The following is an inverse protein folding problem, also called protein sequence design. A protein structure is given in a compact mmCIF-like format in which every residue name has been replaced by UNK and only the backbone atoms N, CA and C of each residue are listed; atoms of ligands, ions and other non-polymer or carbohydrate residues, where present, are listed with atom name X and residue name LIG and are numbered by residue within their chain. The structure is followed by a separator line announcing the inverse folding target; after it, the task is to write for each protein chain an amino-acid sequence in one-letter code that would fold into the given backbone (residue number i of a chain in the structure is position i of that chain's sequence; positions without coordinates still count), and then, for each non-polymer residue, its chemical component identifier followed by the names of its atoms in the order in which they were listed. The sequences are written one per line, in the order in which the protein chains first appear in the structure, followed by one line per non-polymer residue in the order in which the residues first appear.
data_IF_308194717320
#
_entry.id   IF_308194717320
#
_cell.length_a   1.000
_cell.length_b   1.000
_cell.length_c   1.000
_cell.angle_alpha   90.00
_cell.angle_beta   90.00
_cell.angle_gamma   90.00
#
_symmetry.space_group_name_H-M   'P 1'
#
loop_
_entity.id
_entity.type
_entity.pdbx_description
1 polymer ?
#
# COMPACT_ATOMS: atom_id res chain seq x y z
N UNK A 1 -17.80 8.74 -57.55
CA UNK A 1 -16.50 8.01 -57.26
C UNK A 1 -15.42 8.23 -57.94
N UNK A 2 -14.49 8.16 -56.80
CA UNK A 2 -12.75 8.33 -56.76
C UNK A 2 -12.55 7.07 -57.53
N UNK A 3 -11.57 6.91 -58.01
CA UNK A 3 -10.80 5.74 -58.30
C UNK A 3 -9.21 5.96 -58.99
N UNK A 4 -8.33 5.89 -58.07
CA UNK A 4 -6.88 5.98 -58.41
C UNK A 4 -6.16 5.24 -59.44
N UNK A 5 -6.78 4.25 -60.28
CA UNK A 5 -6.52 3.24 -61.03
C UNK A 5 -5.01 2.09 -60.66
N UNK A 6 -3.99 2.42 -61.36
CA UNK A 6 -2.87 2.02 -61.42
C UNK A 6 -1.65 2.93 -60.75
N UNK A 7 -1.23 2.47 -59.54
CA UNK A 7 0.09 3.04 -58.85
C UNK A 7 -0.06 3.12 -57.59
N UNK A 8 0.12 3.89 -56.89
CA UNK A 8 0.35 4.55 -55.29
C UNK A 8 -0.53 5.80 -55.55
N UNK A 9 -1.56 5.71 -55.25
CA UNK A 9 -2.66 6.57 -55.12
C UNK A 9 -2.72 7.78 -53.68
N UNK A 10 -2.87 8.89 -54.04
CA UNK A 10 -3.44 9.09 -52.46
C UNK A 10 -4.78 10.35 -52.86
N UNK A 11 -5.44 10.26 -52.10
CA UNK A 11 -6.68 11.02 -51.42
C UNK A 11 -6.73 12.00 -50.57
N UNK A 12 -6.64 13.42 -50.97
CA UNK A 12 -6.48 14.28 -49.91
C UNK A 12 -7.77 15.57 -49.84
N UNK A 13 -7.97 15.39 -48.49
CA UNK A 13 -9.04 16.42 -47.93
C UNK A 13 -8.57 17.64 -47.29
N UNK A 14 -7.44 17.75 -47.36
CA UNK A 14 -6.98 18.94 -46.53
C UNK A 14 -7.55 20.25 -46.72
N UNK A 15 -8.53 20.79 -47.31
CA UNK A 15 -9.51 21.62 -47.61
C UNK A 15 -10.50 22.25 -47.26
N UNK A 16 -10.75 20.90 -46.53
CA UNK A 16 -12.27 19.99 -46.33
C UNK A 16 -12.39 20.45 -44.61
N UNK A 17 -13.90 20.14 -44.22
CA UNK A 17 -14.17 19.90 -42.69
C UNK A 17 -13.69 18.70 -42.81
N UNK A 18 -14.52 18.22 -41.24
CA UNK A 18 -13.55 16.75 -40.49
C UNK A 18 -14.43 15.69 -41.94
N UNK A 19 -13.16 15.08 -41.43
CA UNK A 19 -13.67 13.30 -42.92
C UNK A 19 -13.43 12.13 -42.23
N UNK A 20 -14.41 11.23 -42.71
CA UNK A 20 -14.60 10.03 -42.27
C UNK A 20 -14.45 8.87 -43.52
N UNK A 21 -13.17 8.64 -43.51
CA UNK A 21 -13.09 7.99 -44.79
C UNK A 21 -12.30 6.41 -44.90
N UNK A 22 -12.72 5.20 -44.96
CA UNK A 22 -12.70 4.23 -45.21
C UNK A 22 -12.46 3.45 -46.46
N UNK A 23 -10.93 2.94 -46.62
CA UNK A 23 -10.52 2.79 -48.22
C UNK A 23 -11.15 1.38 -47.86
N UNK A 24 -10.92 0.25 -46.97
CA UNK A 24 -11.51 -1.22 -47.07
C UNK A 24 -12.68 -1.36 -47.40
N UNK A 25 -13.63 -0.34 -47.28
CA UNK A 25 -15.23 0.03 -47.26
C UNK A 25 -15.20 0.77 -48.20
N UNK A 26 -14.50 1.42 -48.98
CA UNK A 26 -14.75 2.09 -50.05
C UNK A 26 -15.65 3.28 -49.55
N UNK A 27 -15.82 3.97 -48.32
CA UNK A 27 -16.66 4.61 -48.15
C UNK A 27 -16.06 6.14 -47.86
N UNK A 28 -16.36 7.10 -48.39
CA UNK A 28 -16.37 8.57 -47.15
C UNK A 28 -17.24 9.07 -47.13
N UNK A 29 -17.36 9.74 -46.13
CA UNK A 29 -18.31 11.06 -45.60
C UNK A 29 -18.19 12.20 -44.49
N UNK A 30 -18.61 13.41 -44.91
CA UNK A 30 -18.15 14.13 -44.03
C UNK A 30 -17.64 15.29 -44.91
N UNK A 31 -17.62 16.76 -44.95
CA UNK A 31 -17.21 17.72 -45.53
C UNK A 31 -17.30 17.72 -47.02
N UNK A 32 -16.56 17.50 -47.53
CA UNK A 32 -16.14 17.49 -48.59
C UNK A 32 -16.11 15.77 -49.93
N UNK A 33 -15.99 15.16 -48.89
CA UNK A 33 -15.72 13.60 -48.69
C UNK A 33 -17.05 12.93 -48.80
N UNK A 34 -18.57 13.98 -48.63
CA UNK A 34 -19.47 14.18 -48.54
C UNK A 34 -20.45 12.47 -49.52
N UNK A 35 -20.33 11.35 -49.26
CA UNK A 35 -20.97 10.40 -50.09
C UNK A 35 -20.10 10.50 -51.61
N UNK A 36 -18.66 10.08 -51.44
CA UNK A 36 -17.71 9.38 -52.18
C UNK A 36 -18.05 8.61 -52.24
N UNK A 37 -17.62 7.65 -52.98
CA UNK A 37 -17.03 6.41 -53.17
C UNK A 37 -15.75 5.94 -53.56
N UNK A 38 -15.01 5.53 -52.84
CA UNK A 38 -13.45 5.15 -53.06
C UNK A 38 -13.28 3.65 -53.50
N UNK A 39 -12.13 3.41 -54.41
CA UNK A 39 -11.80 2.30 -55.26
C UNK A 39 -10.08 2.69 -55.50
N UNK A 40 -9.46 1.35 -55.12
CA UNK A 40 -7.97 1.42 -55.61
C UNK A 40 -7.17 2.71 -55.30
N UNK A 41 -7.11 3.03 -53.76
CA UNK A 41 -6.43 4.07 -53.20
C UNK A 41 -5.75 3.65 -51.91
N UNK A 42 -4.46 3.94 -51.77
CA UNK A 42 -3.51 3.54 -50.92
C UNK A 42 -3.44 4.34 -49.94
N UNK A 43 -3.17 5.69 -50.17
CA UNK A 43 -3.08 6.60 -49.32
C UNK A 43 -3.67 8.01 -49.04
N UNK A 44 -4.03 8.13 -47.83
CA UNK A 44 -4.74 9.69 -47.17
C UNK A 44 -4.12 10.63 -46.47
N UNK A 45 -4.91 11.74 -46.98
CA UNK A 45 -4.71 12.80 -46.06
C UNK A 45 -6.10 13.61 -45.80
N UNK A 46 -5.59 14.02 -44.07
CA UNK A 46 -7.09 14.47 -43.74
C UNK A 46 -7.26 16.06 -44.03
N UNK A 47 -8.17 16.32 -43.19
CA UNK A 47 -8.22 17.75 -43.19
C UNK A 47 -7.41 18.83 -41.73
N UNK A 48 -8.22 19.52 -41.76
CA UNK A 48 -7.18 20.50 -40.46
C UNK A 48 -8.29 19.98 -39.34
N UNK A 49 -8.91 19.42 -39.22
CA UNK A 49 -9.90 19.22 -38.15
C UNK A 49 -10.48 17.25 -37.60
N UNK A 50 -11.10 17.26 -36.12
CA UNK A 50 -10.94 15.67 -36.17
C UNK A 50 -11.56 14.86 -37.18
N UNK A 51 -10.23 13.94 -37.58
CA UNK A 51 -10.73 12.83 -39.20
C UNK A 51 -10.68 11.82 -38.56
N UNK A 52 -11.70 10.67 -39.02
CA UNK A 52 -11.29 9.06 -38.95
C UNK A 52 -11.12 8.72 -40.60
N UNK A 53 -9.82 8.22 -40.68
CA UNK A 53 -8.53 7.73 -41.51
C UNK A 53 -8.55 6.28 -41.20
N UNK A 54 -9.32 5.42 -42.27
CA UNK A 54 -8.77 4.20 -41.96
C UNK A 54 -8.34 2.97 -43.38
N UNK A 55 -7.40 2.89 -43.49
CA UNK A 55 -6.40 1.92 -44.57
C UNK A 55 -7.67 0.73 -45.03
N UNK A 56 -6.97 0.17 -46.37
CA UNK A 56 -7.07 -1.68 -46.28
C UNK A 56 -6.10 -2.16 -45.75
N UNK A 57 -6.19 -3.49 -46.45
CA UNK A 57 -5.49 -4.46 -45.87
C UNK A 57 -3.69 -4.57 -46.60
N UNK A 58 -3.26 -3.60 -47.30
CA UNK A 58 -2.11 -3.52 -48.32
C UNK A 58 -1.46 -1.86 -47.21
N UNK A 59 -0.46 -2.26 -47.55
CA UNK A 59 0.59 -0.79 -46.88
C UNK A 59 0.29 0.50 -47.50
N UNK A 60 -0.47 1.09 -46.38
CA UNK A 60 -1.08 2.52 -46.56
C UNK A 60 -0.01 3.76 -45.90
N UNK A 61 -0.14 4.58 -46.59
CA UNK A 61 0.32 5.95 -45.62
C UNK A 61 -0.67 7.00 -45.17
N UNK A 62 -1.46 7.24 -43.88
CA UNK A 62 -2.21 8.15 -43.08
C UNK A 62 -1.75 8.86 -42.38
N UNK A 63 -1.80 10.55 -42.82
CA UNK A 63 -1.78 11.94 -42.14
C UNK A 63 -2.95 12.38 -42.32
N UNK A 64 -3.15 12.17 -41.03
CA UNK A 64 -4.50 13.18 -40.55
C UNK A 64 -3.88 14.56 -40.60
N UNK A 65 -3.66 15.52 -39.78
CA UNK A 65 -3.35 16.54 -40.48
C UNK A 65 -3.03 17.30 -39.06
N UNK A 66 -4.53 17.91 -38.64
CA UNK A 66 -3.95 19.21 -37.39
C UNK A 66 -5.88 18.50 -36.64
N UNK A 67 -6.13 18.62 -35.94
CA UNK A 67 -6.75 18.39 -34.95
C UNK A 67 -6.86 16.58 -34.55
N UNK A 68 -7.84 16.43 -33.79
CA UNK A 68 -7.17 15.15 -32.64
C UNK A 68 -8.13 14.08 -33.85
N UNK A 69 -7.41 13.19 -34.30
CA UNK A 69 -7.46 12.17 -35.37
C UNK A 69 -7.27 10.48 -34.99
N UNK A 70 -8.48 9.87 -35.50
CA UNK A 70 -8.30 8.55 -35.37
C UNK A 70 -7.70 8.38 -37.01
N UNK A 71 -6.61 7.22 -36.72
CA UNK A 71 -5.96 6.65 -37.36
C UNK A 71 -6.19 4.93 -37.37
N UNK A 72 -6.42 4.40 -38.76
CA UNK A 72 -5.83 2.67 -38.42
C UNK A 72 -5.70 2.15 -39.73
N UNK A 73 -4.55 1.82 -39.52
CA UNK A 73 -3.85 1.12 -41.20
C UNK A 73 -4.56 -0.49 -41.49
N UNK A 74 -4.89 -1.17 -40.38
CA UNK A 74 -5.59 -2.60 -40.30
C UNK A 74 -4.21 -3.42 -40.35
N UNK A 75 -4.60 -3.78 -41.75
CA UNK A 75 -3.61 -5.12 -42.46
C UNK A 75 -2.17 -4.23 -42.61
N UNK A 76 -0.89 -4.70 -43.14
CA UNK A 76 0.28 -4.99 -43.95
C UNK A 76 1.13 -3.57 -42.82
N UNK A 77 2.32 -2.83 -43.42
CA UNK A 77 3.44 -2.03 -43.23
C UNK A 77 2.76 -1.12 -43.33
N UNK A 78 2.18 -0.13 -42.65
CA UNK A 78 1.85 1.07 -42.76
C UNK A 78 2.40 2.36 -41.85
N UNK A 79 2.45 3.36 -42.41
CA UNK A 79 3.02 4.76 -42.01
C UNK A 79 1.62 5.60 -40.99
N UNK A 80 1.63 5.70 -40.31
CA UNK A 80 0.25 6.68 -39.67
C UNK A 80 1.12 7.64 -39.02
N UNK A 81 0.85 8.97 -39.48
CA UNK A 81 1.39 10.32 -38.78
C UNK A 81 -0.08 10.63 -38.20
N UNK A 82 0.08 11.35 -37.18
CA UNK A 82 -1.15 11.94 -36.76
C UNK A 82 -1.05 13.55 -36.88
N UNK A 83 -0.38 14.59 -36.53
CA UNK A 83 -0.44 15.65 -36.54
C UNK A 83 0.38 16.65 -35.60
N UNK A 84 -0.49 17.40 -36.31
CA UNK A 84 -1.10 18.80 -34.70
C UNK A 84 -2.07 18.42 -34.19
N UNK A 85 -2.02 18.00 -32.70
CA UNK A 85 -3.26 17.28 -32.11
C UNK A 85 -2.86 16.37 -31.22
N UNK A 86 -4.19 15.59 -30.22
CA UNK A 86 -3.91 14.79 -29.59
C UNK A 86 -4.49 13.48 -30.44
N UNK A 87 -3.82 12.65 -30.61
CA UNK A 87 -4.42 11.81 -32.23
C UNK A 87 -4.41 10.35 -31.49
N UNK A 88 -5.07 9.41 -32.00
CA UNK A 88 -5.57 8.27 -31.76
C UNK A 88 -5.22 7.21 -32.88
N UNK A 89 -3.98 6.57 -32.58
CA UNK A 89 -3.96 5.00 -33.22
C UNK A 89 -4.79 4.18 -33.06
N UNK A 90 -5.28 3.05 -34.28
CA UNK A 90 -6.08 1.34 -33.63
C UNK A 90 -4.52 0.60 -34.42
N UNK A 91 -4.22 -0.12 -33.40
CA UNK A 91 -3.18 -0.76 -33.45
C UNK A 91 -3.90 -2.04 -34.23
N UNK A 92 -3.02 -2.83 -35.50
CA UNK A 92 -4.00 -4.19 -35.83
C UNK A 92 -2.52 -4.68 -36.58
N UNK A 93 -2.92 -6.05 -36.96
CA UNK A 93 -1.94 -6.88 -37.81
C UNK A 93 -0.43 -6.43 -38.86
N UNK A 94 0.54 -5.66 -38.20
CA UNK A 94 1.42 -5.20 -39.52
C UNK A 94 2.54 -4.84 -38.63
N UNK A 95 3.49 -4.45 -39.56
CA UNK A 95 4.80 -3.79 -38.78
C UNK A 95 4.75 -2.01 -39.68
N UNK A 96 4.15 -1.85 -38.02
CA UNK A 96 3.76 -0.39 -38.41
C UNK A 96 4.28 0.66 -37.95
N UNK A 97 4.16 2.10 -38.74
CA UNK A 97 5.25 3.46 -38.18
C UNK A 97 4.13 4.31 -37.39
N UNK A 98 3.84 4.68 -36.08
CA UNK A 98 3.40 5.34 -35.54
C UNK A 98 4.08 6.72 -35.21
N UNK A 99 3.64 7.96 -35.77
CA UNK A 99 3.96 9.04 -34.90
C UNK A 99 2.93 10.27 -34.96
N UNK A 100 2.62 10.55 -33.31
CA UNK A 100 1.27 11.48 -32.54
C UNK A 100 2.10 12.75 -33.38
N UNK A 101 2.72 12.99 -33.20
CA UNK A 101 3.26 14.38 -33.49
C UNK A 101 3.48 15.66 -32.43
N UNK A 102 2.98 16.48 -33.11
CA UNK A 102 2.63 17.70 -32.14
C UNK A 102 1.57 17.19 -30.84
N UNK A 103 1.40 16.68 -29.98
CA UNK A 103 0.17 16.24 -29.11
C UNK A 103 0.92 16.93 -27.77
N UNK A 104 0.13 16.10 -26.51
CA UNK A 104 0.46 15.58 -25.51
C UNK A 104 0.57 14.15 -25.10
N UNK A 105 -0.82 13.69 -25.40
CA UNK A 105 -1.28 12.95 -25.12
C UNK A 105 -1.63 11.87 -26.50
N UNK A 106 -0.65 12.00 -27.31
CA UNK A 106 -1.19 10.51 -28.36
C UNK A 106 -1.36 9.52 -27.98
N UNK A 107 -2.01 8.90 -28.72
CA UNK A 107 -2.67 7.09 -27.81
C UNK A 107 -2.78 6.03 -29.00
N UNK A 108 -2.29 5.44 -28.66
CA UNK A 108 -2.11 3.72 -29.17
C UNK A 108 -2.97 3.12 -28.51
N UNK A 109 -3.75 2.71 -29.18
CA UNK A 109 -4.86 1.42 -28.91
C UNK A 109 -4.60 0.05 -29.13
N UNK A 110 -4.78 -0.95 -28.33
CA UNK A 110 -4.10 -2.40 -28.82
C UNK A 110 -5.10 -3.39 -28.12
N UNK A 111 -6.09 -2.97 -28.02
CA UNK A 111 -7.99 -3.54 -27.32
C UNK A 111 -8.43 -4.73 -28.35
N UNK A 112 -7.97 -4.70 -29.38
CA UNK A 112 -8.31 -5.64 -30.28
C UNK A 112 -7.34 -6.64 -30.74
N UNK A 113 -6.14 -6.81 -29.97
CA UNK A 113 -5.41 -7.73 -30.34
C UNK A 113 -5.87 -8.94 -29.84
N UNK A 114 -5.60 -10.26 -29.99
CA UNK A 114 -6.08 -11.51 -29.71
C UNK A 114 -4.71 -12.05 -28.75
N UNK A 115 -3.90 -11.51 -28.16
CA UNK A 115 -2.76 -12.13 -27.82
C UNK A 115 -2.36 -10.42 -27.01
N UNK A 116 -1.64 -11.04 -25.62
CA UNK A 116 -0.60 -9.66 -25.35
C UNK A 116 0.45 -9.17 -26.25
N UNK A 117 0.91 -8.52 -25.87
CA UNK A 117 1.66 -7.44 -26.99
C UNK A 117 2.61 -7.05 -25.47
N UNK A 118 4.00 -6.49 -26.38
CA UNK A 118 4.79 -5.38 -25.30
C UNK A 118 5.09 -4.29 -26.18
N UNK A 119 5.12 -3.26 -25.46
CA UNK A 119 5.17 -2.23 -26.01
C UNK A 119 6.65 -0.95 -24.67
N UNK A 120 7.27 -0.63 -25.89
CA UNK A 120 8.27 -0.06 -25.02
C UNK A 120 8.55 1.38 -25.82
N UNK A 121 7.95 2.51 -25.15
CA UNK A 121 8.05 4.00 -25.87
C UNK A 121 9.75 4.87 -25.59
N UNK A 122 9.70 4.04 -24.74
CA UNK A 122 11.50 4.83 -24.61
C UNK A 122 12.30 4.06 -25.64
N UNK A 123 12.37 3.16 -26.41
CA UNK A 123 12.83 2.43 -27.00
C UNK A 123 12.10 2.82 -28.35
N UNK A 124 10.78 3.00 -28.51
CA UNK A 124 10.16 3.27 -29.83
C UNK A 124 9.95 1.65 -30.54
N UNK A 125 9.76 0.80 -29.54
CA UNK A 125 8.97 -0.56 -30.33
C UNK A 125 8.02 -1.50 -29.81
N UNK A 126 7.48 -2.13 -30.63
CA UNK A 126 6.41 -3.22 -30.27
C UNK A 126 6.44 -4.75 -30.46
N UNK A 127 6.31 -5.53 -29.58
CA UNK A 127 6.55 -6.44 -29.72
C UNK A 127 5.27 -7.85 -29.69
N UNK A 128 5.38 -8.61 -30.28
CA UNK A 128 4.33 -9.95 -30.14
C UNK A 128 2.67 -9.36 -30.45
N UNK A 129 1.42 -10.16 -30.21
CA UNK A 129 0.38 -9.85 -30.89
C UNK A 129 -0.23 -8.87 -31.96
N UNK A 130 -0.37 -7.85 -31.99
CA UNK A 130 -0.54 -6.50 -33.07
C UNK A 130 0.08 -5.74 -32.88
N UNK A 131 1.25 -5.64 -32.06
CA UNK A 131 1.99 -4.66 -32.19
C UNK A 131 3.35 -5.18 -32.30
N UNK A 132 3.48 -6.24 -32.81
CA UNK A 132 5.01 -7.21 -33.59
C UNK A 132 5.23 -6.37 -34.68
N UNK A 133 6.54 -5.70 -33.74
CA UNK A 133 7.29 -4.96 -35.15
C UNK A 133 7.26 -3.18 -35.61
N UNK A 134 6.04 -3.31 -34.23
CA UNK A 134 5.70 -1.60 -34.68
C UNK A 134 6.56 -1.02 -34.35
N UNK A 135 6.81 0.32 -34.23
CA UNK A 135 7.54 1.62 -34.22
C UNK A 135 6.94 2.77 -33.80
N UNK A 136 7.75 3.56 -32.40
CA UNK A 136 6.43 4.56 -32.18
C UNK A 136 7.43 6.12 -32.26
N UNK A 137 6.78 6.79 -32.01
CA UNK A 137 7.67 8.09 -32.24
C UNK A 137 6.61 9.16 -31.88
N UNK A 138 6.81 9.55 -30.32
CA UNK A 138 5.80 10.80 -29.67
C UNK A 138 4.34 10.53 -29.97
N UNK A 139 4.29 8.95 -29.02
CA UNK A 139 3.23 8.54 -28.45
C UNK A 139 3.29 8.22 -26.97
N UNK A 140 2.33 9.02 -26.43
CA UNK A 140 2.56 9.47 -24.84
C UNK A 140 1.62 8.16 -24.26
N UNK A 141 0.07 7.88 -24.79
CA UNK A 141 -0.44 6.77 -24.03
C UNK A 141 -0.58 5.49 -25.16
N UNK A 142 -0.66 4.53 -24.06
CA UNK A 142 -1.01 3.15 -24.72
C UNK A 142 -2.33 2.61 -23.71
N UNK A 143 -3.04 1.69 -24.91
CA UNK A 143 -4.34 1.01 -23.87
C UNK A 143 -3.81 -0.35 -24.65
N UNK A 144 -3.70 -1.56 -23.81
CA UNK A 144 -3.02 -3.00 -23.96
C UNK A 144 -4.65 -3.74 -24.60
N UNK A 145 -4.28 -5.06 -24.45
CA UNK A 145 -5.22 -6.17 -24.61
C UNK A 145 -6.30 -6.34 -23.74
N UNK A 146 -6.89 -7.64 -24.14
CA UNK A 146 -7.37 -8.35 -23.25
C UNK A 146 -6.95 -9.57 -22.67
N UNK A 147 -5.45 -9.29 -22.76
CA UNK A 147 -4.91 -9.99 -22.02
C UNK A 147 -2.97 -9.53 -21.64
N UNK A 148 -1.84 -10.85 -20.39
CA UNK A 148 -1.04 -10.23 -20.37
C UNK A 148 -0.20 -9.35 -21.04
N UNK A 149 -0.12 -8.08 -20.75
CA UNK A 149 0.83 -7.13 -21.65
C UNK A 149 1.88 -6.72 -21.02
N UNK A 150 2.69 -6.08 -21.53
CA UNK A 150 3.73 -5.52 -20.82
C UNK A 150 4.01 -3.53 -21.91
N UNK A 151 3.80 -2.43 -21.05
CA UNK A 151 3.29 -1.43 -21.54
C UNK A 151 4.64 -0.89 -20.57
N UNK A 152 6.19 -0.04 -21.59
CA UNK A 152 7.05 0.42 -20.91
C UNK A 152 6.78 1.53 -21.46
N UNK A 153 6.89 2.69 -20.25
CA UNK A 153 6.91 4.47 -21.01
C UNK A 153 8.44 5.21 -21.44
N UNK A 154 8.17 5.99 -20.93
CA UNK A 154 8.82 6.90 -21.64
C UNK A 154 9.60 7.66 -20.60
N UNK A 155 10.44 9.04 -20.87
CA UNK A 155 10.60 10.30 -19.83
C UNK A 155 9.93 11.37 -19.73
N UNK A 156 8.82 11.43 -20.77
CA UNK A 156 7.53 12.06 -20.11
C UNK A 156 6.19 11.76 -19.72
N UNK A 157 5.43 12.39 -18.99
CA UNK A 157 3.84 11.78 -18.63
C UNK A 157 3.40 11.15 -19.79
N UNK A 158 3.38 9.80 -19.56
CA UNK A 158 2.44 8.66 -19.99
C UNK A 158 0.92 8.33 -19.12
N UNK A 159 -0.18 8.42 -19.99
CA UNK A 159 -1.12 7.20 -19.31
C UNK A 159 -1.04 5.91 -20.34
N UNK A 160 -1.02 4.99 -19.22
CA UNK A 160 -1.29 3.40 -19.68
C UNK A 160 -2.79 2.61 -19.09
N UNK A 161 -3.46 1.89 -19.56
CA UNK A 161 -4.16 1.03 -19.05
C UNK A 161 -3.98 -0.87 -19.58
N UNK A 162 -3.72 -1.23 -18.70
CA UNK A 162 -3.46 -2.51 -19.11
C UNK A 162 -4.70 -3.49 -19.59
N UNK A 163 -5.89 -3.22 -18.63
CA UNK A 163 -6.54 -3.83 -19.67
C UNK A 163 -7.64 -4.99 -18.97
N UNK A 164 -7.44 -6.30 -19.28
CA UNK A 164 -7.73 -7.69 -18.67
C UNK A 164 -6.24 -8.42 -18.47
N UNK A 165 -5.96 -8.93 -17.61
CA UNK A 165 -5.05 -9.94 -18.08
C UNK A 165 -3.95 -9.56 -16.69
N UNK A 166 -3.08 -10.46 -16.45
CA UNK A 166 -1.80 -10.18 -15.35
C UNK A 166 -0.65 -9.01 -16.37
N UNK A 167 -0.87 -7.96 -16.59
CA UNK A 167 0.10 -7.24 -17.10
C UNK A 167 1.22 -6.57 -16.18
N UNK A 168 2.26 -6.00 -17.00
CA UNK A 168 3.04 -5.14 -16.32
C UNK A 168 3.27 -3.98 -16.68
N UNK A 169 3.26 -2.85 -16.04
CA UNK A 169 3.66 -1.57 -16.52
C UNK A 169 4.43 -0.46 -15.80
N UNK A 170 5.10 -0.18 -16.47
CA UNK A 170 6.42 1.13 -15.90
C UNK A 170 6.18 2.44 -16.75
N UNK A 171 5.53 2.96 -15.78
CA UNK A 171 5.75 4.67 -16.39
C UNK A 171 6.95 5.54 -16.80
N UNK A 172 8.24 4.79 -16.00
CA UNK A 172 9.54 5.15 -16.60
C UNK A 172 9.85 6.73 -16.27
N UNK A 173 9.89 7.97 -16.36
CA UNK A 173 9.78 9.06 -16.06
C UNK A 173 9.05 10.29 -16.25
N UNK A 174 8.42 11.14 -15.63
CA UNK A 174 7.07 12.01 -15.66
C UNK A 174 6.54 12.23 -15.01
N UNK A 175 5.39 12.30 -15.06
CA UNK A 175 3.88 11.81 -14.27
C UNK A 175 2.80 11.03 -14.52
N UNK A 176 2.72 10.05 -14.44
CA UNK A 176 2.01 9.06 -14.75
C UNK A 176 1.12 8.72 -14.46
N UNK A 177 0.20 8.24 -15.03
CA UNK A 177 -1.29 7.55 -14.68
C UNK A 177 -1.62 6.41 -15.18
N UNK A 178 -1.16 5.22 -14.21
CA UNK A 178 -0.55 3.88 -14.67
C UNK A 178 -2.11 3.49 -14.13
N UNK A 179 -2.96 2.55 -15.15
CA UNK A 179 -4.06 1.67 -14.78
C UNK A 179 -3.59 -0.18 -15.00
N UNK A 180 -3.85 -0.90 -13.84
CA UNK A 180 -3.19 -2.03 -14.08
C UNK A 180 -4.71 -2.98 -14.84
N UNK A 181 -5.71 -2.72 -14.20
CA UNK A 181 -7.18 -3.42 -14.43
C UNK A 181 -7.85 -4.64 -14.02
N UNK A 182 -7.84 -5.46 -15.02
CA UNK A 182 -8.61 -6.77 -14.02
C UNK A 182 -7.25 -7.70 -13.89
N UNK A 183 -7.88 -8.71 -13.02
CA UNK A 183 -6.78 -9.70 -12.51
C UNK A 183 -5.34 -9.22 -12.12
N UNK A 184 -4.51 -9.49 -12.09
CA UNK A 184 -2.71 -9.56 -10.72
C UNK A 184 -2.06 -9.05 -11.73
N UNK A 185 -1.98 -7.16 -11.60
CA UNK A 185 -0.57 -6.58 -12.23
C UNK A 185 0.44 -6.26 -11.40
N UNK A 186 1.47 -5.76 -12.24
CA UNK A 186 2.64 -4.83 -11.49
C UNK A 186 2.83 -4.01 -12.34
N UNK A 187 2.61 -2.86 -11.28
CA UNK A 187 2.50 -1.75 -11.54
C UNK A 187 3.59 -1.04 -11.29
N UNK A 188 4.33 -0.38 -11.56
CA UNK A 188 5.68 0.67 -11.24
C UNK A 188 6.15 2.26 -11.93
N UNK A 189 5.57 2.98 -10.95
CA UNK A 189 5.68 4.60 -11.38
C UNK A 189 7.23 4.90 -12.13
N UNK A 190 8.20 4.67 -11.46
CA UNK A 190 9.93 4.80 -11.13
C UNK A 190 9.76 6.35 -11.12
N UNK A 191 10.33 6.94 -11.88
CA UNK A 191 10.69 8.67 -11.40
C UNK A 191 9.48 9.57 -12.18
N UNK A 192 9.10 10.32 -10.97
CA UNK A 192 8.55 11.57 -10.67
C UNK A 192 7.17 11.50 -9.80
N UNK A 193 5.81 11.99 -10.08
CA UNK A 193 5.41 12.14 -9.07
C UNK A 193 3.71 11.30 -9.97
N UNK A 194 3.87 10.18 -9.67
CA UNK A 194 2.92 9.19 -10.37
C UNK A 194 1.52 9.14 -10.08
N UNK A 195 0.76 8.36 -10.45
CA UNK A 195 -1.19 7.61 -9.69
C UNK A 195 -0.62 6.49 -10.27
N UNK A 196 -1.02 5.62 -9.47
CA UNK A 196 -1.35 4.36 -9.87
C UNK A 196 -2.41 3.87 -9.36
N UNK A 197 -3.21 2.79 -9.94
CA UNK A 197 -4.07 2.09 -9.89
C UNK A 197 -4.19 0.66 -10.50
N UNK A 198 -4.33 -0.33 -9.05
CA UNK A 198 -4.37 -1.81 -9.23
C UNK A 198 -5.97 -2.26 -9.87
N UNK A 199 -6.55 -1.59 -9.22
CA UNK A 199 -8.09 -1.79 -9.58
C UNK A 199 -8.60 -3.08 -9.19
N UNK A 200 -8.34 -4.34 -10.15
CA UNK A 200 -9.08 -5.51 -9.62
C UNK A 200 -8.22 -6.63 -9.70
N UNK A 201 -7.97 -6.68 -8.69
CA UNK A 201 -6.98 -8.38 -8.54
C UNK A 201 -6.01 -8.46 -7.60
N UNK A 202 -4.78 -9.15 -7.44
CA UNK A 202 -3.97 -9.01 -6.09
C UNK A 202 -2.42 -8.62 -7.03
N UNK A 203 -2.92 -6.90 -6.78
CA UNK A 203 -1.95 -6.46 -7.26
C UNK A 203 -0.45 -6.03 -6.70
N UNK A 204 0.53 -5.44 -7.82
CA UNK A 204 1.58 -4.82 -6.57
C UNK A 204 2.22 -4.23 -7.45
N UNK A 205 2.09 -2.47 -6.18
CA UNK A 205 2.23 -1.40 -7.22
C UNK A 205 3.48 -0.75 -6.67
N UNK A 206 4.35 0.36 -7.11
CA UNK A 206 5.48 0.63 -6.50
C UNK A 206 5.75 2.28 -7.09
N UNK A 207 5.81 2.87 -6.53
CA UNK A 207 5.68 4.76 -6.94
C UNK A 207 7.03 4.62 -7.74
N UNK A 208 7.67 4.42 -6.63
CA UNK A 208 9.47 4.59 -6.57
C UNK A 208 9.94 6.16 -6.02
N UNK A 209 10.42 6.86 -7.19
CA UNK A 209 11.13 8.26 -6.79
C UNK A 209 10.02 9.39 -7.29
N UNK A 210 9.79 10.20 -6.29
CA UNK A 210 8.61 11.00 -6.73
C UNK A 210 7.51 11.59 -5.21
N UNK A 211 6.66 12.13 -5.36
CA UNK A 211 5.30 12.21 -4.53
C UNK A 211 4.17 11.51 -4.92
N UNK A 212 4.03 10.39 -4.97
CA UNK A 212 2.74 9.12 -5.44
C UNK A 212 1.44 8.96 -5.06
N UNK A 213 0.84 8.25 -5.75
CA UNK A 213 -0.22 8.28 -4.70
C UNK A 213 -0.57 6.76 -5.63
N UNK A 214 -0.58 5.54 -4.89
CA UNK A 214 -0.97 4.66 -5.17
C UNK A 214 -2.49 4.26 -4.30
N UNK A 215 -3.13 3.37 -5.15
CA UNK A 215 -4.41 2.65 -4.82
C UNK A 215 -4.19 1.30 -5.76
N UNK A 216 -4.75 0.42 -4.31
CA UNK A 216 -4.54 -0.86 -4.58
C UNK A 216 -5.79 -1.40 -5.03
N UNK A 217 -6.81 -1.36 -4.54
CA UNK A 217 -8.62 -1.49 -5.14
C UNK A 217 -9.14 -2.50 -4.51
N UNK A 218 -9.57 -3.52 -5.38
CA UNK A 218 -10.54 -4.98 -4.80
C UNK A 218 -9.40 -6.18 -4.77
N UNK A 219 -9.67 -7.05 -3.55
CA UNK A 219 -8.59 -7.74 -2.83
C UNK A 219 -7.01 -7.35 -2.66
N UNK A 220 -6.52 -8.58 -2.06
CA UNK A 220 -5.62 -8.13 -1.48
C UNK A 220 -4.28 -7.98 -1.91
N UNK A 221 -3.44 -6.74 -2.08
CA UNK A 221 -2.71 -5.93 -2.10
C UNK A 221 -1.25 -5.48 -2.13
N UNK A 222 -0.38 -5.13 -3.15
CA UNK A 222 1.07 -4.74 -2.44
C UNK A 222 1.74 -3.73 -2.81
N UNK A 223 1.63 -2.72 -2.07
CA UNK A 223 1.84 -1.41 -2.20
C UNK A 223 3.19 -0.88 -1.67
N UNK A 224 4.35 0.07 -2.56
CA UNK A 224 5.06 0.85 -1.89
C UNK A 224 5.23 2.15 -2.82
N UNK A 225 5.44 3.21 -2.00
CA UNK A 225 5.54 4.66 -2.00
C UNK A 225 6.62 4.50 -2.72
N UNK A 226 7.70 4.52 -1.78
CA UNK A 226 9.24 4.67 -2.14
C UNK A 226 10.31 5.84 -1.30
N UNK A 227 11.08 7.09 -2.57
CA UNK A 227 11.55 8.03 -1.97
C UNK A 227 10.21 9.35 -2.23
N UNK A 228 9.69 9.75 -1.02
CA UNK A 228 9.16 10.97 -1.62
C UNK A 228 8.07 11.75 -0.46
N UNK A 229 6.79 11.82 -0.73
CA UNK A 229 5.80 12.03 0.56
C UNK A 229 4.77 11.33 -0.36
N UNK A 230 4.13 10.20 -0.03
CA UNK A 230 3.24 9.46 -0.54
C UNK A 230 2.09 9.43 -0.17
N UNK A 231 1.09 8.83 -0.87
CA UNK A 231 0.03 8.70 -0.77
C UNK A 231 -0.76 7.70 -1.03
N UNK A 232 -0.74 6.16 0.10
CA UNK A 232 -1.02 5.03 -0.27
C UNK A 232 -2.40 4.60 0.18
N UNK A 233 -2.92 3.64 -0.51
CA UNK A 233 -4.57 3.05 -0.52
C UNK A 233 -4.84 2.15 -0.73
N UNK A 234 -4.84 0.86 0.16
CA UNK A 234 -5.24 -0.76 -0.08
C UNK A 234 -6.65 -0.77 -0.68
N UNK A 235 -7.66 0.01 0.41
CA UNK A 235 -8.97 -0.15 -0.28
C UNK A 235 -9.51 -1.44 -0.16
N UNK A 236 -10.30 -2.20 -0.58
CA UNK A 236 -10.84 -3.54 0.34
C UNK A 236 -9.79 -4.46 0.16
N UNK A 237 -9.51 -5.41 1.06
CA UNK A 237 -8.31 -6.25 0.74
C UNK A 237 -7.71 -6.66 2.26
N UNK A 238 -6.84 -7.65 2.15
CA UNK A 238 -5.82 -7.84 3.13
C UNK A 238 -4.45 -7.08 2.58
N UNK A 239 -4.14 -5.74 3.25
CA UNK A 239 -3.36 -5.19 2.42
C UNK A 239 -2.05 -5.22 2.87
N UNK A 240 -0.65 -4.79 2.04
CA UNK A 240 0.46 -4.60 2.82
C UNK A 240 0.93 -3.30 1.91
N UNK A 241 0.81 -2.30 2.67
CA UNK A 241 1.21 -0.89 2.71
C UNK A 241 2.78 -0.71 3.43
N UNK A 242 3.65 -0.83 2.25
CA UNK A 242 4.97 0.61 2.90
C UNK A 242 5.15 1.84 2.05
N UNK A 243 5.52 3.25 3.60
CA UNK A 243 5.33 4.41 2.79
C UNK A 243 7.07 4.22 2.55
N UNK A 244 7.74 3.72 3.09
CA UNK A 244 9.22 3.86 2.83
C UNK A 244 10.10 5.13 3.63
N UNK A 245 10.60 5.98 2.59
CA UNK A 245 11.41 7.05 2.74
C UNK A 245 10.35 8.37 2.79
N UNK A 246 10.30 9.03 3.63
CA UNK A 246 9.04 10.41 3.49
C UNK A 246 8.36 11.20 4.48
N UNK A 247 7.00 10.90 4.51
CA UNK A 247 6.01 11.65 5.56
C UNK A 247 4.69 11.11 4.91
N UNK A 248 4.81 10.15 4.66
CA UNK A 248 3.80 9.38 4.15
C UNK A 248 2.32 9.47 4.92
N UNK A 249 1.19 9.23 3.66
CA UNK A 249 -0.12 8.70 4.37
C UNK A 249 -0.50 7.35 3.84
N UNK A 250 -0.93 6.44 4.47
CA UNK A 250 -1.18 5.18 5.12
C UNK A 250 -2.50 5.23 4.74
N UNK A 251 -3.73 4.13 4.07
CA UNK A 251 -4.80 3.85 4.44
C UNK A 251 -4.92 2.25 4.31
N UNK A 252 -5.24 1.90 5.02
CA UNK A 252 -5.21 0.43 5.03
C UNK A 252 -6.59 0.09 4.24
N UNK A 253 -7.96 0.05 4.86
CA UNK A 253 -9.31 0.08 4.24
C UNK A 253 -9.64 -0.80 5.22
N UNK A 254 -10.63 -1.64 3.99
CA UNK A 254 -11.33 -2.67 4.29
C UNK A 254 -10.67 -4.14 4.46
N UNK A 255 -10.42 -5.18 5.57
CA UNK A 255 -9.76 -6.06 5.57
C UNK A 255 -8.99 -6.12 7.10
N UNK A 256 -8.37 -7.29 6.95
CA UNK A 256 -7.00 -7.29 8.11
C UNK A 256 -5.67 -6.76 7.46
N UNK A 257 -4.96 -5.68 7.70
CA UNK A 257 -3.86 -4.95 7.11
C UNK A 257 -2.49 -4.93 7.55
N UNK A 258 -1.33 -4.56 6.98
CA UNK A 258 -0.43 -4.10 7.47
C UNK A 258 0.05 -2.85 6.69
N UNK A 259 0.27 -2.22 7.85
CA UNK A 259 0.47 -1.11 7.50
C UNK A 259 2.05 -0.53 8.07
N UNK A 260 3.29 -0.29 7.01
CA UNK A 260 4.40 0.21 7.74
C UNK A 260 4.57 1.62 7.20
N UNK A 261 5.01 3.01 7.59
CA UNK A 261 5.58 3.94 7.30
C UNK A 261 6.40 4.22 6.82
N UNK A 262 7.43 3.80 7.68
CA UNK A 262 9.26 3.74 7.54
C UNK A 262 9.76 4.68 7.81
N UNK A 263 10.88 6.13 6.98
CA UNK A 263 10.97 7.33 7.71
C UNK A 263 10.59 8.35 7.58
N UNK A 264 10.24 8.92 8.42
CA UNK A 264 9.14 9.93 8.08
C UNK A 264 8.33 10.52 9.23
N UNK A 265 7.70 11.58 9.06
CA UNK A 265 6.57 11.49 10.34
C UNK A 265 4.90 11.17 9.47
N UNK A 266 4.97 9.83 10.12
CA UNK A 266 3.58 9.17 8.86
C UNK A 266 2.50 9.15 9.24
N UNK A 267 1.29 9.42 8.31
CA UNK A 267 -0.20 9.18 9.08
C UNK A 267 -0.23 7.67 8.41
N UNK A 268 -0.66 6.42 9.48
CA UNK A 268 -0.93 5.46 9.01
C UNK A 268 -2.52 4.91 9.46
N UNK A 269 -3.55 4.72 9.08
CA UNK A 269 -4.98 4.64 9.52
C UNK A 269 -5.19 3.13 8.91
N UNK A 270 -5.31 2.14 9.72
CA UNK A 270 -6.00 0.72 9.64
C UNK A 270 -7.33 0.65 8.97
N UNK A 271 -7.99 1.23 9.22
CA UNK A 271 -9.49 0.94 8.64
C UNK A 271 -10.67 0.16 9.70
N UNK A 272 -11.14 -0.60 9.07
CA UNK A 272 -12.01 -1.85 9.32
C UNK A 272 -11.19 -2.84 9.43
N UNK A 273 -10.91 -3.63 10.41
CA UNK A 273 -10.04 -4.66 9.98
C UNK A 273 -9.56 -5.12 11.47
N UNK A 274 -8.23 -6.19 11.39
CA UNK A 274 -7.45 -6.12 12.64
C UNK A 274 -6.08 -5.62 12.17
N UNK A 275 -5.36 -4.64 12.11
CA UNK A 275 -4.78 -3.73 11.42
C UNK A 275 -3.20 -4.07 11.87
N UNK A 276 -2.45 -4.34 11.50
CA UNK A 276 -0.68 -4.11 11.81
C UNK A 276 -0.30 -3.07 11.55
N UNK A 277 0.61 -2.32 12.58
CA UNK A 277 0.59 -0.78 12.07
C UNK A 277 1.95 -1.04 12.90
N UNK A 278 2.64 -0.44 11.84
CA UNK A 278 4.44 0.13 12.56
C UNK A 278 4.67 1.23 11.68
N UNK A 279 4.91 2.65 12.84
CA UNK A 279 5.09 3.58 12.08
C UNK A 279 6.73 3.76 11.67
N UNK A 280 7.19 2.98 12.25
CA UNK A 280 9.45 3.85 12.22
C UNK A 280 9.65 4.30 12.71
N UNK A 281 11.04 5.39 12.06
CA UNK A 281 11.68 6.35 12.32
C UNK A 281 10.82 7.55 12.21
N UNK A 282 10.41 8.66 13.71
CA UNK A 282 9.66 9.48 13.00
C UNK A 282 9.10 9.68 14.46
N UNK A 283 7.79 10.93 14.24
CA UNK A 283 7.34 11.30 14.95
C UNK A 283 5.23 11.06 14.38
N UNK A 284 4.93 9.60 14.63
CA UNK A 284 3.67 8.80 13.63
C UNK A 284 2.46 9.02 14.03
N UNK A 285 1.49 8.88 13.47
CA UNK A 285 0.32 8.63 13.75
C UNK A 285 -0.31 7.48 13.49
N UNK A 286 -0.32 6.87 14.34
CA UNK A 286 -1.03 5.24 14.10
C UNK A 286 -2.58 5.44 14.84
N UNK A 287 -3.52 5.13 13.43
CA UNK A 287 -4.86 5.40 14.01
C UNK A 287 -5.10 3.42 13.42
N UNK A 288 -5.61 2.57 14.73
CA UNK A 288 -5.92 1.55 14.41
C UNK A 288 -7.65 1.35 13.68
N UNK A 289 -8.93 1.87 14.13
CA UNK A 289 -9.38 2.42 13.44
C UNK A 289 -10.70 1.28 14.02
N UNK A 290 -11.51 0.56 13.30
CA UNK A 290 -12.15 -0.50 13.85
C UNK A 290 -11.83 -1.75 14.01
N UNK A 291 -11.87 -2.38 14.98
CA UNK A 291 -11.28 -3.65 15.25
C UNK A 291 -10.67 -4.12 16.42
N UNK A 292 -9.76 -5.39 15.90
CA UNK A 292 -8.43 -4.96 16.99
C UNK A 292 -7.27 -5.13 16.54
N UNK A 293 -6.47 -3.58 16.61
CA UNK A 293 -5.60 -3.51 15.86
C UNK A 293 -4.05 -2.95 16.89
N UNK A 294 -2.99 -3.47 16.24
CA UNK A 294 -1.79 -3.79 17.02
C UNK A 294 -0.38 -2.42 16.62
N UNK A 295 0.02 -2.08 17.27
CA UNK A 295 0.80 -1.33 17.14
C UNK A 295 2.09 -2.22 17.49
N UNK A 296 3.39 -2.36 16.68
CA UNK A 296 4.47 -3.01 16.61
C UNK A 296 5.72 -2.35 16.74
N UNK A 297 6.15 -2.37 17.44
CA UNK A 297 7.57 -2.09 17.54
C UNK A 297 8.50 -2.61 17.49
N UNK A 298 8.31 -3.84 17.22
CA UNK A 298 9.52 -5.02 17.61
C UNK A 298 10.76 -5.08 16.48
N UNK A 299 10.63 -3.84 15.33
CA UNK A 299 11.55 -3.95 15.06
C UNK A 299 12.60 -2.40 15.16
N UNK A 300 11.80 -1.25 16.28
CA UNK A 300 12.67 -0.66 16.99
C UNK A 300 14.19 -0.83 17.66
N UNK A 301 15.02 -0.39 17.13
CA UNK A 301 16.36 -0.75 18.05
C UNK A 301 16.61 0.04 19.51
N UNK A 302 15.49 0.13 20.00
CA UNK A 302 16.16 0.88 21.87
C UNK A 302 14.34 0.85 22.31
N UNK A 303 14.24 0.56 23.60
CA UNK A 303 13.38 0.28 24.47
C UNK A 303 12.36 1.39 24.47
N UNK A 304 11.17 1.56 24.17
CA UNK A 304 10.17 2.08 24.02
C UNK A 304 9.16 2.07 24.88
N UNK A 305 8.49 3.47 25.14
CA UNK A 305 7.11 3.78 25.84
C UNK A 305 6.24 4.26 25.32
N UNK A 306 5.05 2.93 25.85
CA UNK A 306 3.88 3.29 25.30
C UNK A 306 2.96 3.53 26.40
N UNK A 307 2.24 4.09 25.78
CA UNK A 307 0.77 4.40 26.86
C UNK A 307 -0.11 5.16 26.08
N UNK A 308 -1.16 4.05 26.09
CA UNK A 308 -2.62 3.76 25.28
C UNK A 308 -3.81 4.52 25.84
N UNK A 309 -3.76 4.49 27.08
CA UNK A 309 -4.63 5.63 28.19
C UNK A 309 -4.12 7.13 27.50
N UNK A 310 -3.43 7.45 27.44
CA UNK A 310 -2.85 8.66 26.85
C UNK A 310 -3.13 8.71 25.37
N UNK A 311 -2.82 7.75 24.45
CA UNK A 311 -2.46 7.96 23.19
C UNK A 311 -1.59 8.36 22.70
N UNK A 312 -0.03 7.64 23.54
CA UNK A 312 1.49 8.68 23.14
C UNK A 312 2.65 7.40 22.96
N UNK A 313 3.32 7.40 22.61
CA UNK A 313 4.32 7.20 21.98
C UNK A 313 5.97 7.69 22.47
N UNK A 314 6.98 7.63 23.47
CA UNK A 314 8.12 7.97 23.36
C UNK A 314 9.44 6.84 23.66
N UNK A 315 10.54 7.24 23.03
CA UNK A 315 11.70 6.77 22.64
C UNK A 315 11.70 5.85 21.62
N UNK A 316 13.26 5.68 21.36
CA UNK A 316 12.92 4.93 20.03
C UNK A 316 12.79 5.37 18.75
N UNK A 317 12.13 4.44 18.40
CA UNK A 317 10.74 4.93 17.11
C UNK A 317 9.55 5.28 17.41
N UNK A 318 8.88 4.69 18.66
CA UNK A 318 7.94 5.64 18.99
C UNK A 318 8.18 7.02 19.77
N UNK A 319 9.33 7.85 19.09
CA UNK A 319 9.36 8.95 19.60
C UNK A 319 8.77 9.77 19.09
N UNK A 320 7.66 10.25 19.91
CA UNK A 320 6.62 12.15 19.47
C UNK A 320 5.28 11.28 18.77
N UNK A 321 5.22 10.03 18.77
CA UNK A 321 4.16 9.31 18.22
C UNK A 321 2.66 9.34 18.79
N UNK A 322 1.62 9.38 17.70
CA UNK A 322 0.29 9.28 18.71
C UNK A 322 -0.35 8.39 18.21
N UNK A 323 -1.43 7.55 19.37
CA UNK A 323 -1.76 6.58 19.45
C UNK A 323 -3.63 6.53 19.19
N UNK A 324 -4.20 6.14 18.74
CA UNK A 324 -5.54 6.23 18.32
C UNK A 324 -6.01 5.04 17.89
N UNK A 325 -7.54 3.87 18.62
CA UNK A 325 -8.22 3.11 18.83
C UNK A 325 -6.92 1.93 18.69
N UNK A 326 -5.74 2.27 18.96
CA UNK A 326 -5.34 0.41 19.19
C UNK A 326 -5.54 -0.30 20.20
N UNK A 327 -5.69 -1.38 20.20
CA UNK A 327 -5.90 -2.11 21.69
C UNK A 327 -4.39 -3.11 21.76
N UNK A 328 -3.71 -3.72 21.00
CA UNK A 328 -2.43 -3.92 21.16
C UNK A 328 -1.16 -4.09 20.71
N UNK A 329 0.05 -4.02 21.70
CA UNK A 329 0.99 -3.37 21.59
C UNK A 329 2.35 -4.77 21.66
N UNK A 330 3.07 -4.61 20.41
CA UNK A 330 4.38 -5.48 20.52
C UNK A 330 5.28 -4.49 20.97
N UNK A 331 5.90 -4.41 21.93
CA UNK A 331 7.64 -4.23 22.60
C UNK A 331 8.99 -4.63 21.77
N UNK A 332 9.77 -3.80 22.12
CA UNK A 332 11.11 -4.13 21.33
C UNK A 332 12.07 -5.33 21.81
N UNK A 333 13.17 -5.58 21.58
CA UNK A 333 14.03 -6.28 22.22
C UNK A 333 15.04 -5.91 23.32
N UNK A 334 14.53 -4.62 24.01
CA UNK A 334 14.83 -3.88 24.79
C UNK A 334 13.97 -3.84 25.70
N UNK A 335 14.36 -3.30 27.28
CA UNK A 335 13.91 -3.06 28.38
C UNK A 335 12.60 -2.34 28.22
N UNK A 336 11.21 -2.57 27.74
CA UNK A 336 9.69 -1.32 27.55
C UNK A 336 8.77 -1.59 28.64
N UNK A 337 8.46 -0.22 28.48
CA UNK A 337 7.21 0.38 29.28
C UNK A 337 5.80 0.21 28.84
N UNK A 338 5.25 -1.13 28.65
CA UNK A 338 3.35 -0.56 27.87
C UNK A 338 2.23 -0.62 28.87
N UNK A 339 2.09 0.44 29.02
CA UNK A 339 0.21 0.95 29.21
C UNK A 339 -0.75 0.84 28.29
N UNK A 340 -1.39 -0.22 28.63
CA UNK A 340 -2.81 -0.22 27.97
C UNK A 340 -4.16 0.73 28.44
N UNK A 341 -5.01 0.45 28.01
CA UNK A 341 -6.18 1.66 28.27
C UNK A 341 -7.39 0.89 29.10
N UNK A 342 -8.46 1.37 28.82
CA UNK A 342 -9.74 0.74 29.53
C UNK A 342 -10.50 0.07 29.04
N UNK A 343 -9.86 -0.60 27.87
CA UNK A 343 -10.22 -2.11 26.84
C UNK A 343 -9.66 -2.77 27.16
N UNK A 344 -10.37 -4.21 26.47
CA UNK A 344 -9.13 -5.24 26.56
C UNK A 344 -7.65 -5.21 26.02
N UNK A 345 -6.79 -5.20 26.33
CA UNK A 345 -5.60 -4.95 25.60
C UNK A 345 -4.61 -6.84 25.92
N UNK A 346 -3.84 -6.51 24.59
CA UNK A 346 -2.90 -7.17 24.46
C UNK A 346 -1.32 -6.81 24.49
N UNK A 347 -0.54 -6.78 25.26
CA UNK A 347 0.50 -5.86 25.36
C UNK A 347 1.64 -7.12 25.70
N UNK A 348 2.45 -6.97 24.63
CA UNK A 348 4.04 -8.08 24.74
C UNK A 348 4.86 -7.49 24.48
N UNK A 349 5.60 -7.34 25.82
CA UNK A 349 7.33 -7.12 26.29
C UNK A 349 8.50 -7.22 25.11
N UNK A 350 8.18 -8.70 24.91
CA UNK A 350 9.17 -9.93 23.86
C UNK A 350 10.80 -10.34 24.61
N UNK A 351 11.43 -9.59 24.51
CA UNK A 351 12.52 -9.62 24.99
C UNK A 351 13.35 -8.73 25.66
N UNK A 352 13.91 -8.48 27.09
CA UNK A 352 14.19 -7.20 27.65
C UNK A 352 13.55 -7.61 29.63
N UNK A 353 13.95 -6.50 30.09
CA UNK A 353 13.50 -6.22 31.16
C UNK A 353 12.61 -5.89 31.60
N UNK A 354 10.73 -6.13 30.91
CA UNK A 354 9.70 -4.95 30.19
C UNK A 354 9.05 -4.84 31.78
N UNK A 355 8.20 -3.73 31.77
CA UNK A 355 7.17 -3.27 32.70
C UNK A 355 6.10 -3.12 31.76
N UNK A 356 4.77 -3.84 31.81
CA UNK A 356 3.71 -3.79 31.68
C UNK A 356 2.57 -3.60 32.66
N UNK A 357 1.23 -2.65 31.85
CA UNK A 357 0.27 -2.47 32.96
C UNK A 357 -0.86 -2.52 31.86
N UNK A 358 -1.78 -3.42 32.17
CA UNK A 358 -2.95 -3.45 31.63
C UNK A 358 -3.95 -2.14 31.78
N UNK A 359 -4.16 -1.63 32.76
CA UNK A 359 -4.77 -0.71 33.26
C UNK A 359 -6.52 -1.39 33.54
N UNK A 360 -7.43 -0.79 33.01
CA UNK A 360 -8.72 -1.21 33.19
C UNK A 360 -9.05 -2.17 32.10
N UNK A 361 -9.97 -3.36 32.29
CA UNK A 361 -10.31 -4.36 30.95
C UNK A 361 -9.67 -6.21 31.92
N UNK A 362 -10.06 -6.69 30.62
CA UNK A 362 -9.51 -8.35 30.75
C UNK A 362 -7.94 -8.42 29.87
N UNK A 363 -7.04 -8.26 30.53
CA UNK A 363 -5.70 -7.80 29.78
C UNK A 363 -4.73 -9.36 29.45
N UNK A 364 -4.09 -9.37 28.21
CA UNK A 364 -3.31 -10.57 28.31
C UNK A 364 -2.36 -9.75 28.09
N UNK A 365 -1.34 -9.58 29.18
CA UNK A 365 0.02 -9.64 29.97
C UNK A 365 1.63 -10.27 29.83
N UNK A 366 1.90 -10.03 28.85
CA UNK A 366 2.74 -11.06 28.53
C UNK A 366 4.54 -10.15 28.64
N UNK A 367 5.34 -11.00 29.79
CA UNK A 367 6.62 -10.09 29.70
C UNK A 367 7.48 -10.47 28.61
N UNK A 368 7.67 -11.70 28.68
CA UNK A 368 8.36 -12.19 27.30
C UNK A 368 10.07 -13.01 28.33
N UNK A 369 11.25 -12.84 27.56
CA UNK A 369 12.01 -13.17 27.81
C UNK A 369 12.85 -12.57 28.52
N UNK A 370 13.31 -12.40 29.98
CA UNK A 370 13.96 -11.49 30.86
C UNK A 370 13.35 -11.31 31.99
N UNK A 371 13.40 -10.79 33.02
CA UNK A 371 13.01 -10.13 34.23
C UNK A 371 11.87 -9.02 34.13
N UNK A 372 10.60 -9.84 33.94
CA UNK A 372 9.24 -8.87 33.74
C UNK A 372 8.29 -8.56 34.86
N UNK A 373 7.82 -7.46 34.50
CA UNK A 373 7.16 -6.68 35.62
C UNK A 373 5.51 -6.27 35.73
N UNK A 374 4.31 -7.05 35.70
CA UNK A 374 3.13 -6.36 35.72
C UNK A 374 3.12 -5.18 36.61
N UNK A 375 2.36 -4.38 36.42
CA UNK A 375 2.53 -2.77 37.57
C UNK A 375 0.91 -2.99 37.96
N UNK A 376 0.48 -3.22 38.73
CA UNK A 376 -1.30 -2.80 39.04
C UNK A 376 -1.19 -1.22 40.38
N UNK A 377 -0.15 -0.67 40.01
CA UNK A 377 0.44 0.56 41.08
C UNK A 377 -1.17 1.80 41.13
N UNK A 378 -1.94 2.36 39.49
CA UNK A 378 -2.67 3.11 39.69
C UNK A 378 -4.41 2.14 39.62
N UNK A 379 -4.11 0.40 39.91
CA UNK A 379 -5.58 -0.12 40.44
C UNK A 379 -6.19 0.40 42.03
N UNK A 380 -7.21 -0.36 42.13
CA UNK A 380 -7.62 -0.49 43.28
C UNK A 380 -7.20 -2.35 43.67
N UNK A 381 -7.85 -2.79 45.13
CA UNK A 381 -7.13 -3.93 45.86
C UNK A 381 -6.77 -4.96 44.71
N UNK A 382 -5.73 -5.66 43.89
CA UNK A 382 -5.52 -6.67 43.24
C UNK A 382 -5.04 -8.22 44.33
N UNK A 383 -5.55 -9.21 43.32
CA UNK A 383 -5.52 -10.43 43.76
C UNK A 383 -4.81 -11.38 42.44
N UNK A 384 -3.38 -11.47 42.77
CA UNK A 384 -2.15 -12.02 41.79
C UNK A 384 -2.36 -13.27 42.18
N UNK A 385 -2.26 -14.05 41.51
CA UNK A 385 -1.81 -15.57 41.40
C UNK A 385 -1.14 -16.36 40.25
N UNK A 386 0.57 -16.11 40.26
CA UNK A 386 1.42 -16.49 38.90
C UNK A 386 1.17 -17.99 38.34
N UNK A 387 0.92 -18.63 39.56
CA UNK A 387 0.36 -19.93 38.47
C UNK A 387 -0.63 -20.18 38.24
N UNK A 388 -1.65 -19.14 38.08
CA UNK A 388 -2.90 -19.09 37.53
C UNK A 388 -2.93 -18.60 35.87
N UNK A 389 -3.15 -19.40 35.00
CA UNK A 389 -2.99 -19.29 33.29
C UNK A 389 -4.93 -18.47 33.32
N UNK A 390 -5.47 -18.23 34.24
CA UNK A 390 -6.53 -17.85 33.97
C UNK A 390 -6.63 -16.32 34.45
N UNK A 391 -7.86 -15.80 34.28
CA UNK A 391 -7.50 -14.45 35.01
C UNK A 391 -7.68 -14.31 36.10
N UNK A 392 -7.16 -13.47 36.21
CA UNK A 392 -6.39 -12.48 37.66
C UNK A 392 -8.32 -11.85 38.20
N UNK A 393 -7.76 -11.56 39.63
CA UNK A 393 -8.91 -10.84 40.23
C UNK A 393 -8.72 -9.64 40.99
N UNK A 394 -9.64 -8.69 40.98
CA UNK A 394 -9.77 -7.80 41.68
C UNK A 394 -9.04 -6.52 40.99
N UNK A 395 -9.55 -5.43 41.36
CA UNK A 395 -9.22 -3.79 40.88
C UNK A 395 -9.02 -4.43 39.02
N UNK A 396 -7.65 -3.99 38.42
CA UNK A 396 -7.25 -3.99 36.99
C UNK A 396 -6.89 -5.00 37.05
N UNK A 397 -6.16 -5.88 38.00
CA UNK A 397 -6.10 -7.62 37.51
C UNK A 397 -7.68 -8.01 36.82
N UNK A 398 -8.71 -7.21 36.99
CA UNK A 398 -9.66 -8.36 36.78
C UNK A 398 -10.24 -9.04 35.59
N UNK A 399 -9.72 -10.09 35.65
CA UNK A 399 -9.69 -11.19 34.23
C UNK A 399 -8.56 -11.33 33.34
N UNK A 400 -7.39 -10.47 34.00
CA UNK A 400 -6.20 -10.30 33.29
C UNK A 400 -5.35 -11.67 33.37
N UNK A 401 -5.12 -12.26 32.34
CA UNK A 401 -3.91 -13.36 31.95
C UNK A 401 -2.63 -12.88 32.27
N UNK A 402 -1.55 -13.00 32.82
CA UNK A 402 -0.20 -13.37 32.66
C UNK A 402 0.64 -14.27 32.66
N UNK A 403 1.49 -14.13 31.74
CA UNK A 403 2.62 -15.08 31.30
C UNK A 403 3.75 -14.09 31.10
N UNK A 404 4.91 -15.29 31.72
CA UNK A 404 6.21 -14.59 31.92
C UNK A 404 6.25 -13.47 32.43
N UNK A 405 5.61 -13.11 33.85
CA UNK A 405 6.06 -12.54 34.65
C UNK A 405 6.34 -12.78 36.18
N UNK A 406 7.81 -12.22 36.18
CA UNK A 406 8.53 -12.60 37.26
C UNK A 406 8.08 -11.76 38.78
N UNK A 407 7.68 -10.05 38.09
CA UNK A 407 8.05 -9.10 39.25
C UNK A 407 6.71 -8.48 38.88
N UNK A 408 5.72 -8.22 40.42
CA UNK A 408 4.40 -7.53 40.50
C UNK A 408 4.25 -6.29 41.30
N UNK A 409 4.42 -5.40 40.90
CA UNK A 409 4.13 -3.81 41.83
C UNK A 409 2.26 -3.61 41.77
N UNK A 410 2.72 -4.05 42.88
CA UNK A 410 0.55 -3.48 43.92
C UNK A 410 0.23 -2.31 43.78
N UNK A 411 -1.61 -2.26 44.39
CA UNK A 411 -2.18 -0.74 44.50
C UNK A 411 -1.41 -0.24 45.73
N UNK A 412 -2.00 0.60 46.20
CA UNK A 412 -2.31 1.48 47.24
C UNK A 412 -2.86 0.56 48.63
N UNK A 413 -3.82 -0.28 48.18
CA UNK A 413 -5.09 -1.25 49.12
C UNK A 413 -4.46 -2.37 49.27
N UNK A 414 -4.96 -2.94 50.19
CA UNK A 414 -5.03 -4.35 50.72
C UNK A 414 -4.80 -5.52 49.93
N UNK A 415 -3.73 -5.83 48.94
CA UNK A 415 -3.88 -6.81 48.00
C UNK A 415 -3.18 -8.04 48.37
N UNK A 416 -3.43 -9.20 47.71
CA UNK A 416 -2.84 -10.25 47.64
C UNK A 416 -2.45 -10.96 46.50
N UNK A 417 -0.89 -11.31 46.66
CA UNK A 417 -0.15 -12.23 46.16
C UNK A 417 0.26 -13.49 46.03
N UNK A 418 0.60 -14.30 45.24
CA UNK A 418 0.89 -15.76 44.98
C UNK A 418 2.22 -16.45 44.22
N UNK A 419 3.25 -16.40 44.47
CA UNK A 419 4.46 -16.85 43.59
C UNK A 419 4.02 -17.91 43.05
N UNK A 420 5.09 -18.12 42.21
CA UNK A 420 5.08 -19.50 41.23
C UNK A 420 6.17 -20.17 42.08
N UNK A 421 7.04 -21.43 40.82
CA UNK A 421 8.19 -21.90 41.51
C UNK A 421 9.61 -21.08 41.18
N UNK A 422 9.67 -19.72 40.68
CA UNK A 422 10.57 -18.97 39.88
C UNK A 422 11.07 -18.46 41.40
N UNK A 423 11.81 -17.24 41.07
CA UNK A 423 11.99 -16.08 41.94
C UNK A 423 11.58 -15.08 41.54
N UNK A 424 10.46 -14.65 42.65
CA UNK A 424 9.60 -13.67 42.28
C UNK A 424 10.00 -12.17 43.19
N UNK A 425 9.31 -11.03 42.53
CA UNK A 425 9.42 -9.80 43.12
C UNK A 425 7.73 -9.61 43.40
N UNK A 426 7.47 -8.89 44.56
CA UNK A 426 6.54 -8.61 44.90
C UNK A 426 6.86 -7.28 45.89
N UNK A 427 5.88 -5.88 44.97
CA UNK A 427 6.38 -4.70 45.95
C UNK A 427 4.69 -4.24 45.95
N UNK A 428 4.32 -4.46 47.51
CA UNK A 428 2.83 -4.63 47.52
C UNK A 428 2.19 -3.21 47.71
N UNK A 429 3.49 -2.21 47.78
CA UNK A 429 2.72 -0.76 47.44
C UNK A 429 2.32 -0.51 48.72
N UNK A 430 1.10 0.54 49.02
CA UNK A 430 0.80 0.81 50.38
C UNK A 430 -0.23 -0.08 50.44
N UNK A 431 -0.96 0.41 52.10
CA UNK A 431 -2.19 -0.87 52.76
C UNK A 431 -1.62 -2.17 53.06
N UNK A 432 -2.49 -3.30 53.93
CA UNK A 432 -2.09 -3.76 54.65
C UNK A 432 -1.92 -5.71 53.64
N UNK A 433 -1.19 -5.75 52.98
CA UNK A 433 -0.77 -6.71 51.61
C UNK A 433 -0.72 -8.39 52.39
N UNK A 434 -0.96 -9.23 51.64
CA UNK A 434 -0.86 -10.41 51.80
C UNK A 434 0.20 -10.79 50.78
N UNK A 435 1.26 -11.74 50.80
CA UNK A 435 2.03 -12.48 50.11
C UNK A 435 2.57 -14.09 50.20
N UNK A 436 2.48 -14.75 49.38
CA UNK A 436 3.19 -16.32 49.41
C UNK A 436 3.81 -16.72 48.58
N UNK A 437 4.82 -16.29 48.41
CA UNK A 437 6.24 -16.25 47.48
C UNK A 437 6.18 -17.73 47.13
N UNK A 438 5.41 -18.90 47.64
CA UNK A 438 5.56 -20.41 47.25
C UNK A 438 7.23 -20.61 47.37
N UNK A 439 8.16 -21.10 46.39
CA UNK A 439 9.57 -22.04 46.36
C UNK A 439 9.96 -20.49 45.23
N UNK A 440 11.48 -20.72 45.45
CA UNK A 440 11.87 -19.59 44.35
C UNK A 440 12.86 -18.87 45.27
N UNK A 441 13.58 -17.91 45.05
CA UNK A 441 14.35 -16.85 45.66
C UNK A 441 13.42 -15.59 45.73
N UNK A 442 12.77 -15.42 46.36
CA UNK A 442 11.40 -14.39 46.48
C UNK A 442 11.98 -13.34 47.62
N UNK A 443 11.65 -11.98 46.06
CA UNK A 443 12.24 -10.84 46.99
C UNK A 443 10.99 -10.01 47.49
N UNK A 444 10.65 -9.46 48.61
CA UNK A 444 9.37 -8.94 49.00
C UNK A 444 10.02 -7.44 49.24
N UNK A 445 9.11 -6.41 48.93
CA UNK A 445 9.06 -5.22 49.66
C UNK A 445 7.64 -4.48 49.73
N UNK A 446 6.67 -5.06 50.46
CA UNK A 446 5.66 -4.48 50.59
C UNK A 446 5.16 -3.06 51.48
N UNK A 447 6.20 -2.48 51.51
CA UNK A 447 6.12 -0.94 51.97
C UNK A 447 5.62 -0.67 53.09
N UNK A 448 4.65 0.28 53.07
CA UNK A 448 3.79 1.00 54.69
C UNK A 448 2.74 -0.03 55.28
N UNK A 449 3.11 -1.18 55.21
CA UNK A 449 2.21 -2.43 56.44
C UNK A 449 1.88 -3.67 56.12
N UNK A 450 2.48 -4.26 55.59
CA UNK A 450 2.43 -5.76 55.48
C UNK A 450 2.23 -6.51 56.74
N UNK A 451 1.01 -7.23 56.41
CA UNK A 451 0.60 -8.03 57.26
C UNK A 451 1.01 -9.71 56.74
N UNK A 452 2.06 -10.30 57.24
CA UNK A 452 2.95 -11.19 56.90
C UNK A 452 2.57 -12.60 57.18
N UNK A 453 1.82 -13.76 56.33
CA UNK A 453 1.78 -14.92 56.83
C UNK A 453 2.71 -15.94 55.70
N UNK A 454 4.15 -15.63 56.09
CA UNK A 454 5.08 -16.55 55.67
C UNK A 454 4.78 -18.51 56.21
N UNK A 455 4.35 -19.10 55.26
CA UNK A 455 5.12 -20.66 55.30
C UNK A 455 5.82 -20.77 54.15
N UNK A 456 7.05 -20.33 54.09
CA UNK A 456 8.33 -20.90 53.55
C UNK A 456 9.72 -21.24 54.05
N UNK A 457 10.52 -22.52 53.48
CA UNK A 457 11.67 -22.64 53.76
C UNK A 457 12.68 -21.96 53.35
N UNK A 458 13.21 -21.10 53.75
CA UNK A 458 14.61 -20.71 53.34
C UNK A 458 15.06 -19.80 52.86
N UNK A 459 15.20 -18.35 53.02
CA UNK A 459 16.02 -17.58 52.73
C UNK A 459 15.33 -16.21 51.81
N UNK A 460 14.43 -15.58 52.70
CA UNK A 460 14.27 -13.74 52.19
C UNK A 460 15.38 -12.90 53.27
N UNK A 461 16.19 -12.17 52.08
CA UNK A 461 16.60 -11.08 52.36
C UNK A 461 15.85 -9.77 52.98
N UNK A 462 15.71 -8.94 53.72
CA UNK A 462 15.26 -8.18 54.07
C UNK A 462 16.46 -6.58 53.53
N UNK A 463 16.00 -5.60 52.78
CA UNK A 463 16.28 -4.64 52.54
C UNK A 463 15.23 -3.54 53.07
N UNK A 464 15.66 -3.62 54.73
CA UNK A 464 15.23 -2.25 55.18
C UNK A 464 15.98 -1.34 54.71
N UNK A 465 15.47 -0.10 53.84
CA UNK A 465 16.06 1.03 53.97
C UNK A 465 15.89 2.20 55.31
N UNK A 466 17.05 2.65 55.88
CA UNK A 466 17.13 2.69 57.90
C UNK A 466 16.65 4.49 57.39
#
# INVERSE_FOLDING_TARGET
MISGGAGVDTLIYTGSLAVNVNLADGTALGGDAQADVIAGIENLVGSSFNDSLTGDNADNRIDGGAGDDILSGRGGTNILLGGDGNDTFIGADGMDFFSGGAGTADHALYTNSQTGIEVDLSAGTGKFGDAQGDTFNSIENITGSDFRDRLDGSAVANTFWGGTGNDVLAGGGGNDLLHGGDENDDVAGNSGNDTLHGDAGQDTLSGDEGDDVVFGGLDADILSGGEGTDTLHGDEGNDTLSGDDGSDVLSGGSGDDSLQGGSGNDQLDGGDGNDSLVGGTGADALIGGAGIDTADYSLANSAVRIDLDTGTGTGSDAQGDTLLGVENVIGTASDDWLTGDAAANILSGSIGDDRVAGLGGADTLSGGAGFDIADYSRSGAVSIDLTLATGQTGGHAQGDILSSIEGIIGSDFDDSFAGDANGNLFQGGLGADTVFGSAGADTMDGGAGIRHRQFCGIQCRRHAQS
#
